data_IF_322225055910
#
_entry.id   IF_322225055910
#
_cell.length_a   1.000
_cell.length_b   1.000
_cell.length_c   1.000
_cell.angle_alpha   90.00
_cell.angle_beta   90.00
_cell.angle_gamma   90.00
#
_symmetry.space_group_name_H-M   'P 1'
#
loop_
_entity.id
_entity.type
_entity.pdbx_description
1 polymer ?
#
# COMPACT_ATOMS: atom_id res chain seq x y z
N UNK A 1 4.16 8.31 11.18
CA UNK A 1 3.90 6.98 11.12
C UNK A 1 3.28 6.35 10.08
N UNK A 2 4.04 4.90 9.53
CA UNK A 2 3.24 4.16 8.32
C UNK A 2 2.35 3.07 9.15
N UNK A 3 1.65 2.70 9.08
CA UNK A 3 0.85 1.29 8.84
C UNK A 3 1.62 0.60 7.96
N UNK A 4 1.74 -0.66 8.57
CA UNK A 4 2.44 -1.92 7.18
C UNK A 4 1.69 -2.74 7.66
N UNK A 5 1.44 -3.26 6.34
CA UNK A 5 -0.10 -4.79 6.23
C UNK A 5 0.89 -5.67 5.20
N UNK A 6 0.00 -6.91 5.25
CA UNK A 6 0.06 -7.71 4.33
C UNK A 6 -0.81 -7.95 3.22
N UNK A 7 -0.57 -8.06 1.88
CA UNK A 7 -1.86 -8.90 1.34
C UNK A 7 -1.40 -10.13 0.31
N UNK A 8 -1.87 -11.19 1.20
CA UNK A 8 -1.70 -12.68 -0.20
C UNK A 8 -2.26 -12.32 -1.24
N UNK A 9 -1.52 -13.26 -2.11
CA UNK A 9 -1.84 -13.25 -3.61
C UNK A 9 -1.87 -14.78 -3.44
N UNK A 10 -2.66 -15.53 -3.16
CA UNK A 10 -2.90 -16.92 -2.49
C UNK A 10 -3.54 -16.89 -3.87
N UNK A 11 -4.73 -16.74 -4.67
CA UNK A 11 -5.74 -16.89 -5.10
C UNK A 11 -6.69 -17.75 -4.54
N UNK A 12 -7.38 -17.56 -3.46
CA UNK A 12 -8.18 -18.07 -2.53
C UNK A 12 -7.73 -19.88 -2.00
N UNK A 13 -6.23 -19.99 -2.66
CA UNK A 13 -5.49 -21.16 -2.01
C UNK A 13 -4.32 -20.81 -1.57
N UNK A 14 -4.66 -20.99 0.08
CA UNK A 14 -3.28 -20.79 0.88
C UNK A 14 -1.78 -22.02 1.07
N UNK A 15 -2.32 -23.24 0.07
CA UNK A 15 -1.37 -23.86 0.13
C UNK A 15 -0.04 -23.67 -1.40
N UNK A 16 1.03 -24.05 -0.91
CA UNK A 16 2.22 -24.12 -1.73
C UNK A 16 2.79 -22.13 -1.56
N UNK A 17 3.84 -22.24 -2.16
CA UNK A 17 4.66 -20.69 -2.06
C UNK A 17 3.59 -19.63 -3.31
N UNK A 18 3.92 -18.29 -2.91
CA UNK A 18 2.79 -17.16 -3.69
C UNK A 18 3.28 -16.08 -3.08
N UNK A 19 3.41 -14.89 -3.68
CA UNK A 19 3.67 -13.84 -3.34
C UNK A 19 2.83 -13.23 -2.62
N UNK A 20 3.65 -11.79 -2.28
CA UNK A 20 2.81 -10.89 -1.10
C UNK A 20 3.08 -9.76 -1.76
N UNK A 21 1.95 -8.54 -1.67
CA UNK A 21 2.47 -7.02 -1.45
C UNK A 21 2.63 -6.48 0.08
N UNK A 22 3.60 -5.88 0.67
CA UNK A 22 3.91 -5.32 1.39
C UNK A 22 3.04 -4.17 1.40
N UNK A 23 2.25 -3.16 2.30
CA UNK A 23 1.50 -2.14 2.18
C UNK A 23 2.26 -1.20 3.54
N UNK A 24 2.97 -0.22 2.69
CA UNK A 24 3.09 1.16 3.91
C UNK A 24 2.36 2.46 3.72
N UNK A 25 1.74 2.36 4.74
CA UNK A 25 0.70 4.02 4.45
C UNK A 25 0.76 5.18 5.70
N UNK A 26 1.14 6.40 5.56
CA UNK A 26 1.43 7.14 5.95
C UNK A 26 -0.01 7.61 6.62
N UNK A 27 -0.04 7.18 7.97
CA UNK A 27 -1.52 7.86 9.06
C UNK A 27 -1.97 9.45 8.38
N UNK A 28 -0.69 10.10 8.05
CA UNK A 28 -0.76 11.74 7.95
C UNK A 28 -1.47 11.97 6.82
N UNK A 29 -0.66 11.85 6.08
CA UNK A 29 -0.75 12.13 4.78
C UNK A 29 -1.11 11.09 3.92
N UNK A 30 -1.40 9.72 4.23
CA UNK A 30 -1.75 8.85 3.47
C UNK A 30 -0.86 8.64 2.42
N UNK A 31 0.17 8.86 2.43
CA UNK A 31 0.89 8.62 1.38
C UNK A 31 1.36 6.99 1.55
N UNK A 32 1.36 5.99 0.30
CA UNK A 32 1.09 4.92 0.25
C UNK A 32 2.49 4.56 -0.32
N UNK A 33 2.94 3.23 -0.19
CA UNK A 33 4.02 2.35 -0.77
C UNK A 33 4.30 0.85 -0.52
N UNK A 34 4.15 0.68 -2.37
CA UNK A 34 3.97 -0.74 -2.00
C UNK A 34 5.29 -1.68 -2.60
N UNK A 35 5.73 -2.85 -1.85
CA UNK A 35 6.34 -3.63 -2.43
C UNK A 35 5.92 -5.31 -2.46
N UNK A 36 6.81 -5.62 -3.46
CA UNK A 36 6.75 -7.29 -4.10
C UNK A 36 7.26 -8.08 -3.29
N UNK A 37 6.98 -8.91 -2.42
CA UNK A 37 7.49 -9.80 -1.60
C UNK A 37 7.41 -11.26 -2.51
N UNK A 38 8.44 -12.25 -2.26
CA UNK A 38 8.19 -13.42 -2.77
C UNK A 38 7.78 -14.34 -1.87
N UNK A 39 7.60 -13.99 -0.81
CA UNK A 39 7.07 -15.07 0.55
C UNK A 39 6.93 -14.32 1.46
N UNK A 40 6.12 -14.51 2.71
CA UNK A 40 6.12 -13.75 4.01
C UNK A 40 7.33 -13.91 5.05
N UNK A 41 8.52 -13.71 4.20
CA UNK A 41 9.82 -13.89 5.06
C UNK A 41 9.86 -12.50 5.83
N UNK A 42 10.20 -12.91 7.18
CA UNK A 42 10.60 -11.31 7.86
C UNK A 42 12.30 -10.81 7.32
N UNK A 43 12.63 -11.20 7.00
CA UNK A 43 13.94 -10.27 6.33
C UNK A 43 13.56 -9.26 5.04
N UNK A 44 12.41 -9.66 4.54
CA UNK A 44 11.88 -8.76 3.59
C UNK A 44 11.48 -7.85 4.20
N UNK A 45 10.89 -7.77 4.93
CA UNK A 45 9.49 -6.58 5.59
C UNK A 45 11.17 -5.68 6.17
N UNK A 46 12.20 -6.22 6.74
CA UNK A 46 13.27 -5.61 7.23
C UNK A 46 13.84 -4.41 5.95
N UNK A 47 14.15 -4.91 4.83
CA UNK A 47 14.97 -4.86 3.53
C UNK A 47 14.16 -3.45 3.03
N UNK A 48 12.89 -3.96 3.19
CA UNK A 48 11.43 -2.81 2.75
C UNK A 48 11.72 -1.68 3.37
N UNK A 49 11.58 -1.83 4.34
CA UNK A 49 11.47 -1.20 6.05
C UNK A 49 13.02 0.05 5.71
N UNK A 50 14.04 -0.47 5.24
CA UNK A 50 15.33 0.08 4.79
C UNK A 50 15.26 0.70 3.56
N UNK A 51 14.58 0.36 2.59
CA UNK A 51 14.22 1.08 1.15
C UNK A 51 13.51 2.36 1.48
N UNK A 52 12.31 1.86 2.06
CA UNK A 52 11.33 3.32 2.41
C UNK A 52 12.11 4.40 3.33
N UNK A 53 12.66 3.71 4.29
CA UNK A 53 13.41 5.11 4.77
C UNK A 53 14.32 6.13 4.06
N UNK A 54 14.89 5.52 3.14
CA UNK A 54 15.61 6.29 2.00
C UNK A 54 14.68 6.81 1.05
N UNK A 55 13.63 6.04 0.74
CA UNK A 55 13.19 6.76 -1.05
C UNK A 55 11.97 7.73 -0.06
N UNK A 56 11.66 7.58 0.86
CA UNK A 56 10.42 8.30 1.18
C UNK A 56 11.14 10.16 1.84
N UNK A 57 10.55 10.91 1.08
CA UNK A 57 10.74 12.54 0.81
C UNK A 57 10.53 13.30 2.09
N UNK A 58 10.70 12.44 3.42
CA UNK A 58 10.80 13.09 4.61
C UNK A 58 10.78 11.86 5.31
N UNK A 59 11.11 12.49 6.98
CA UNK A 59 12.18 11.44 7.89
C UNK A 59 10.23 10.24 8.36
N UNK A 60 10.76 8.98 8.38
CA UNK A 60 10.07 8.23 8.85
C UNK A 60 10.13 8.02 10.42
N UNK A 61 9.30 8.67 10.90
CA UNK A 61 9.45 8.22 12.78
C UNK A 61 8.69 7.39 13.34
N UNK A 62 7.60 6.70 12.72
CA UNK A 62 7.58 5.54 13.47
C UNK A 62 6.68 4.22 12.23
N UNK A 63 6.74 3.20 12.87
CA UNK A 63 6.15 1.90 11.59
C UNK A 63 5.08 1.24 12.73
N UNK A 64 4.11 0.90 12.37
CA UNK A 64 2.76 0.19 13.53
C UNK A 64 2.31 -0.53 12.45
N UNK A 65 2.12 -1.72 13.06
CA UNK A 65 1.91 -3.38 12.59
C UNK A 65 0.71 -4.01 13.24
N UNK A 66 0.09 -4.76 12.35
CA UNK A 66 -0.83 -5.73 12.62
C UNK A 66 -0.07 -7.01 13.83
N UNK A 67 -1.06 -7.74 13.81
CA UNK A 67 -0.24 -9.08 14.78
C UNK A 67 0.56 -10.17 14.12
N UNK A 68 0.75 -9.64 12.74
CA UNK A 68 1.08 -10.60 11.47
C UNK A 68 2.31 -11.39 12.22
N UNK A 69 2.46 -12.62 11.99
CA UNK A 69 3.73 -13.27 12.10
C UNK A 69 4.74 -12.99 11.34
N UNK A 70 5.13 -12.11 10.45
CA UNK A 70 5.64 -11.27 9.79
C UNK A 70 6.58 -10.56 10.57
N UNK A 71 5.87 -9.87 11.24
CA UNK A 71 6.19 -8.50 12.47
C UNK A 71 6.14 -8.65 13.14
N UNK A 72 6.26 -10.21 14.07
CA UNK A 72 6.77 -10.42 15.01
C UNK A 72 8.56 -11.16 15.39
N UNK A 73 9.25 -9.85 14.60
CA UNK A 73 10.55 -10.20 14.42
C UNK A 73 11.72 -9.44 15.17
N UNK A 74 12.47 -10.01 16.00
CA UNK A 74 13.19 -9.01 16.19
C UNK A 74 14.22 -8.49 15.08
N UNK A 75 14.56 -8.42 14.39
CA UNK A 75 15.49 -8.37 13.09
C UNK A 75 14.34 -6.91 12.70
N UNK A 76 13.33 -6.53 12.31
CA UNK A 76 12.16 -5.30 12.46
C UNK A 76 12.75 -4.28 13.36
N UNK A 77 12.79 -4.81 14.50
CA UNK A 77 12.94 -4.23 15.92
C UNK A 77 13.66 -3.87 15.95
N UNK A 78 15.25 -4.56 16.28
CA UNK A 78 16.20 -4.14 16.49
C UNK A 78 17.00 -2.86 15.44
N UNK A 79 16.62 -3.35 14.04
CA UNK A 79 16.82 -2.33 12.76
C UNK A 79 15.78 -0.90 13.32
N UNK A 80 14.70 -0.99 14.01
CA UNK A 80 13.97 0.58 14.43
C UNK A 80 14.49 0.94 15.12
N UNK A 81 15.10 0.42 16.38
CA UNK A 81 16.17 0.56 17.42
C UNK A 81 16.84 1.76 17.01
N UNK A 82 18.00 0.92 16.39
CA UNK A 82 18.76 1.09 15.67
C UNK A 82 18.71 2.52 14.59
N UNK A 83 17.41 2.82 14.04
CA UNK A 83 17.64 3.78 13.05
C UNK A 83 16.83 4.73 14.11
N UNK A 84 16.29 4.60 15.09
CA UNK A 84 15.35 5.62 15.73
C UNK A 84 14.47 5.79 15.42
N UNK A 85 13.75 4.48 14.57
CA UNK A 85 12.16 4.27 14.14
C UNK A 85 11.65 4.04 15.21
N UNK A 86 9.82 4.87 16.00
CA UNK A 86 9.02 4.16 17.12
C UNK A 86 8.16 2.72 16.13
N UNK A 87 9.04 1.63 16.81
CA UNK A 87 7.82 0.62 16.74
C UNK A 87 6.95 -0.41 17.28
N UNK A 88 5.39 0.14 17.23
CA UNK A 88 4.28 -0.32 17.73
C UNK A 88 3.20 -1.19 17.20
N UNK A 89 2.74 -1.64 18.14
CA UNK A 89 1.77 -3.00 17.33
C UNK A 89 0.88 -2.76 17.69
N UNK A 90 -0.62 -3.05 16.74
CA UNK A 90 -1.96 -3.01 17.15
C UNK A 90 -2.36 -4.16 18.23
N UNK A 91 -3.18 -3.50 18.94
CA UNK A 91 -3.61 -4.42 19.70
C UNK A 91 -4.55 -5.46 19.60
N UNK A 92 -4.04 -6.75 20.44
CA UNK A 92 -5.17 -7.87 19.96
C UNK A 92 -6.85 -7.13 20.09
N UNK A 93 -7.68 -8.16 19.20
CA UNK A 93 -9.01 -7.60 18.75
C UNK A 93 -9.31 -6.30 18.85
N UNK A 94 -8.70 -5.36 18.97
CA UNK A 94 -9.29 -3.99 18.19
C UNK A 94 -9.51 -3.98 17.12
N UNK A 95 -10.47 -4.51 16.47
CA UNK A 95 -11.00 -4.22 14.67
C UNK A 95 -10.94 -1.94 15.00
N UNK A 96 -10.87 -1.74 15.76
CA UNK A 96 -10.88 0.24 15.11
C UNK A 96 -9.49 0.40 15.01
N UNK A 97 -8.36 -0.48 15.85
CA UNK A 97 -7.01 0.28 15.27
C UNK A 97 -7.19 0.04 14.13
N UNK A 98 -7.34 -0.84 12.96
CA UNK A 98 -6.88 -1.64 12.13
C UNK A 98 -7.92 -0.40 10.39
N UNK A 99 -9.01 0.04 10.88
CA UNK A 99 -9.93 -0.09 9.87
C UNK A 99 -9.46 1.08 8.98
N UNK A 100 -8.90 1.78 9.01
CA UNK A 100 -7.90 2.84 7.96
C UNK A 100 -7.30 2.03 7.08
N UNK A 101 -6.81 0.96 7.26
CA UNK A 101 -5.34 0.48 6.64
C UNK A 101 -6.32 -0.60 6.11
N UNK A 102 -6.98 -1.54 6.66
CA UNK A 102 -8.10 -2.92 5.63
C UNK A 102 -8.86 -2.17 4.48
N UNK A 103 -9.15 -0.49 4.60
CA UNK A 103 -9.56 0.18 3.50
C UNK A 103 -9.16 0.57 2.62
N UNK A 104 -7.83 0.79 2.62
CA UNK A 104 -6.45 1.27 1.93
C UNK A 104 -5.88 -0.50 1.16
N UNK A 105 -5.74 -0.93 1.99
CA UNK A 105 -5.24 -2.75 1.01
C UNK A 105 -6.42 -3.18 0.25
N UNK A 106 -7.41 -3.04 0.52
CA UNK A 106 -8.68 -3.19 -0.77
C UNK A 106 -8.65 -2.33 -1.84
N UNK A 107 -8.63 -0.87 -1.61
CA UNK A 107 -8.17 0.04 -2.47
C UNK A 107 -7.43 0.16 -3.55
N UNK A 108 -5.83 0.13 -2.55
CA UNK A 108 -4.98 0.13 -3.45
C UNK A 108 -4.41 -1.10 -4.20
N UNK A 109 -4.24 -2.34 -3.16
CA UNK A 109 -3.97 -3.38 -3.65
C UNK A 109 -4.85 -4.51 -4.38
N UNK A 110 -5.63 -4.81 -3.71
CA UNK A 110 -7.13 -5.45 -4.33
C UNK A 110 -7.64 -5.11 -5.98
N UNK A 111 -7.89 -3.68 -5.98
CA UNK A 111 -8.79 -2.90 -7.04
C UNK A 111 -7.50 -3.42 -8.42
N UNK A 112 -6.47 -2.92 -7.76
CA UNK A 112 -5.27 -3.23 -8.82
C UNK A 112 -4.83 -4.19 -9.22
N UNK A 113 -4.44 -5.15 -8.27
CA UNK A 113 -3.95 -6.55 -9.08
C UNK A 113 -5.26 -7.66 -8.36
N UNK A 114 -6.27 -7.30 -8.48
CA UNK A 114 -6.91 -8.54 -8.32
C UNK A 114 -6.35 -9.40 -6.77
N UNK A 115 -7.66 -10.48 -6.82
CA UNK A 115 -7.91 -11.98 -5.88
C UNK A 115 -6.65 -13.15 -6.84
N UNK A 116 -5.92 -12.94 -7.90
CA UNK A 116 -5.57 -13.87 -8.63
C UNK A 116 -4.33 -14.20 -7.49
N UNK A 117 -3.62 -15.35 -8.13
CA UNK A 117 -2.61 -16.22 -7.63
C UNK A 117 -1.53 -15.96 -8.38
N UNK A 118 -0.22 -15.20 -7.60
CA UNK A 118 1.12 -14.87 -8.25
C UNK A 118 1.79 -15.83 -7.32
N UNK A 119 3.07 -16.46 -8.37
CA UNK A 119 3.93 -17.52 -8.01
C UNK A 119 4.86 -17.50 -8.32
N UNK A 120 6.32 -17.25 -7.49
CA UNK A 120 7.69 -17.63 -8.32
C UNK A 120 8.43 -15.60 -8.87
N UNK A 121 9.37 -15.98 -8.86
CA UNK A 121 10.52 -14.83 -8.85
C UNK A 121 9.78 -13.76 -10.20
N UNK A 122 9.37 -14.43 -11.36
CA UNK A 122 8.97 -13.81 -11.93
C UNK A 122 7.86 -12.40 -12.32
N UNK A 123 6.64 -13.08 -10.84
CA UNK A 123 5.47 -12.52 -10.99
C UNK A 123 5.80 -11.59 -10.09
N UNK A 124 6.99 -11.75 -8.73
CA UNK A 124 7.56 -10.66 -7.71
C UNK A 124 7.90 -9.70 -8.76
N UNK A 125 8.97 -9.92 -9.38
CA UNK A 125 9.65 -8.81 -9.87
C UNK A 125 8.52 -7.98 -10.95
N UNK A 126 7.66 -8.61 -11.62
CA UNK A 126 6.04 -7.80 -12.09
C UNK A 126 5.97 -6.95 -11.46
N UNK A 127 5.50 -7.81 -10.48
CA UNK A 127 4.52 -6.76 -9.43
C UNK A 127 5.63 -5.66 -8.90
N UNK A 128 6.69 -5.93 -8.29
CA UNK A 128 7.95 -4.54 -8.26
C UNK A 128 7.61 -3.86 -9.52
N UNK A 129 7.77 -3.76 -10.34
CA UNK A 129 8.04 -3.13 -11.73
C UNK A 129 6.23 -2.20 -11.55
N UNK A 130 5.15 -2.89 -11.68
CA UNK A 130 4.15 -2.42 -11.15
C UNK A 130 3.89 -1.20 -10.08
N UNK A 131 4.55 -1.52 -8.97
CA UNK A 131 4.17 -0.91 -7.84
C UNK A 131 5.17 0.50 -7.83
N UNK A 132 6.81 0.37 -8.28
CA UNK A 132 7.00 1.87 -8.67
C UNK A 132 6.81 2.32 -9.33
N UNK A 133 5.48 2.41 -10.99
CA UNK A 133 5.18 3.37 -11.01
C UNK A 133 3.46 3.69 -10.18
N UNK A 134 3.02 2.64 -10.10
CA UNK A 134 1.90 2.91 -9.06
C UNK A 134 2.17 3.90 -7.95
N UNK A 135 3.38 3.53 -7.25
CA UNK A 135 3.67 4.82 -6.21
C UNK A 135 3.40 5.58 -6.43
N UNK A 136 3.88 6.26 -7.40
CA UNK A 136 4.29 7.59 -8.12
C UNK A 136 2.70 8.27 -8.54
N UNK A 137 1.90 7.36 -8.97
CA UNK A 137 0.75 7.85 -9.35
C UNK A 137 0.13 7.61 -8.88
N UNK A 138 -0.16 6.98 -7.63
CA UNK A 138 -1.10 7.06 -6.31
C UNK A 138 -0.75 7.97 -5.61
N UNK A 139 0.57 8.48 -5.00
CA UNK A 139 1.03 9.68 -4.12
C UNK A 139 0.83 10.91 -4.78
N UNK A 140 0.94 11.01 -6.09
CA UNK A 140 1.14 12.39 -7.01
C UNK A 140 -0.12 12.86 -7.29
N UNK A 141 -1.09 11.66 -7.98
CA UNK A 141 -2.22 12.33 -8.62
C UNK A 141 -3.56 11.85 -8.23
N UNK A 142 -3.81 10.52 -7.52
CA UNK A 142 -5.05 10.29 -7.03
C UNK A 142 -5.39 10.60 -5.74
N UNK A 143 -6.36 11.49 -5.50
CA UNK A 143 -7.31 12.31 -4.54
C UNK A 143 -7.50 11.07 -3.28
N UNK A 144 -7.52 11.01 -2.52
CA UNK A 144 -8.64 10.44 -1.49
C UNK A 144 -9.39 11.42 -0.24
N UNK A 145 -10.38 10.62 0.40
CA UNK A 145 -10.73 11.44 1.84
C UNK A 145 -10.55 10.71 2.84
N UNK A 146 -10.12 11.32 3.64
CA UNK A 146 -9.78 10.71 5.12
C UNK A 146 -11.32 11.24 6.08
N UNK A 147 -11.42 10.28 7.26
CA UNK A 147 -12.80 10.37 7.89
C UNK A 147 -12.10 11.52 8.89
N UNK A 148 -13.04 12.55 9.08
CA UNK A 148 -12.99 13.67 10.04
C UNK A 148 -13.30 13.27 11.09
N UNK A 149 -14.74 12.48 11.55
CA UNK A 149 -15.22 11.96 12.53
C UNK A 149 -16.30 10.89 12.24
N UNK A 150 -16.29 10.23 13.39
CA UNK A 150 -17.12 8.96 13.19
C UNK A 150 -18.12 8.81 13.85
N UNK A 151 -19.60 9.44 13.95
CA UNK A 151 -20.42 8.99 15.59
C UNK A 151 -21.24 7.80 14.89
N UNK A 152 -21.80 7.13 16.31
CA UNK A 152 -22.66 6.27 16.21
C UNK A 152 -23.64 6.86 16.68
N UNK A 153 -25.08 6.38 15.83
CA UNK A 153 -26.21 6.74 16.85
C UNK A 153 -27.41 5.30 16.27
N UNK A 154 -27.23 5.30 17.60
CA UNK A 154 -28.21 3.76 17.49
C UNK A 154 -27.49 2.46 16.07
N UNK A 155 -28.54 2.31 15.20
CA UNK A 155 -27.78 1.56 14.42
C UNK A 155 -26.95 1.39 12.99
N UNK A 156 -26.86 3.18 13.12
CA UNK A 156 -26.90 3.67 12.09
C UNK A 156 -25.19 4.56 12.26
N UNK A 157 -24.11 4.40 11.31
CA UNK A 157 -22.89 5.05 11.68
C UNK A 157 -22.84 6.45 10.35
N UNK A 158 -22.19 7.76 10.77
CA UNK A 158 -22.41 8.72 10.58
C UNK A 158 -20.73 8.73 10.26
N UNK A 159 -20.31 8.98 9.29
CA UNK A 159 -18.96 9.32 8.49
C UNK A 159 -18.73 11.28 8.46
N UNK A 160 -18.11 11.80 8.65
CA UNK A 160 -17.79 13.03 8.17
C UNK A 160 -16.37 13.03 7.27
N UNK A 161 -16.30 13.48 6.26
CA UNK A 161 -15.30 13.40 5.39
C UNK A 161 -14.30 14.68 5.01
N UNK A 162 -12.79 14.86 4.95
CA UNK A 162 -12.50 15.85 4.76
C UNK A 162 -13.02 15.77 3.05
N UNK A 163 -12.93 17.28 2.27
CA UNK A 163 -12.10 17.03 1.41
C UNK A 163 -11.24 16.51 0.75
N UNK A 164 -11.48 15.97 -0.75
CA UNK A 164 -10.58 15.14 -1.31
C UNK A 164 -9.00 15.22 -1.96
N UNK A 165 -8.41 15.25 -1.76
CA UNK A 165 -7.16 15.25 -1.47
C UNK A 165 -5.43 14.29 -1.84
N UNK A 166 -4.90 14.83 -2.86
CA UNK A 166 -3.65 13.84 -3.17
C UNK A 166 -2.64 13.22 -1.72
N UNK A 167 -2.11 12.31 -1.26
CA UNK A 167 -1.09 12.31 -0.13
C UNK A 167 -0.03 13.76 -0.78
N UNK A 168 0.68 13.55 -2.50
CA UNK A 168 0.87 14.98 -2.40
C UNK A 168 0.73 16.26 -1.69
N UNK A 169 -0.74 16.79 -2.18
CA UNK A 169 -1.16 17.89 -1.51
C UNK A 169 -1.32 18.05 0.15
N UNK A 170 -1.65 17.00 0.58
CA UNK A 170 -1.52 16.78 2.25
C UNK A 170 0.16 16.72 3.00
N UNK A 171 1.10 16.73 2.20
CA UNK A 171 2.20 16.35 2.64
C UNK A 171 2.56 18.18 2.18
N UNK A 172 1.86 18.87 0.95
CA UNK A 172 2.90 20.09 1.22
C UNK A 172 1.52 21.14 2.00
N UNK A 173 0.50 20.73 2.66
CA UNK A 173 0.06 21.39 3.90
C UNK A 173 0.17 20.87 5.23
N UNK A 174 1.12 20.68 5.20
CA UNK A 174 1.52 19.62 6.54
C UNK A 174 2.43 20.79 6.87
N UNK A 175 2.30 21.11 8.26
CA UNK A 175 3.46 22.05 9.48
C UNK A 175 4.71 20.81 9.56
N UNK A 176 4.26 20.00 9.58
CA UNK A 176 5.47 18.98 10.13
C UNK A 176 6.30 18.91 9.44
N UNK A 177 6.54 19.19 7.96
CA UNK A 177 7.21 18.56 6.40
C UNK A 177 7.54 20.54 6.36
N UNK A 178 8.97 20.17 6.36
CA UNK A 178 10.06 21.02 6.07
C UNK A 178 9.95 21.72 4.22
N UNK A 179 10.45 22.97 4.19
CA UNK A 179 9.89 23.62 2.83
C UNK A 179 10.79 22.74 2.33
N UNK A 180 12.28 23.03 2.64
CA UNK A 180 12.99 22.16 1.86
C UNK A 180 12.39 20.70 1.64
N UNK A 181 11.86 20.17 1.90
CA UNK A 181 10.99 18.76 1.40
C UNK A 181 9.93 18.99 0.46
N UNK A 182 8.98 19.96 1.08
CA UNK A 182 8.20 20.41 0.10
C UNK A 182 8.57 20.87 -1.53
N UNK A 183 9.93 21.35 -1.61
CA UNK A 183 10.35 21.67 -2.48
C UNK A 183 10.82 20.82 -3.38
N UNK A 184 11.70 19.63 -3.01
CA UNK A 184 12.01 18.51 -4.01
C UNK A 184 10.64 17.97 -3.99
N UNK A 185 9.46 17.90 -3.14
CA UNK A 185 7.88 17.33 -3.65
C UNK A 185 7.45 18.27 -5.14
N UNK A 186 7.89 18.90 -5.06
CA UNK A 186 7.09 20.16 -6.07
C UNK A 186 8.26 19.47 -7.37
N UNK A 187 9.38 19.63 -6.79
CA UNK A 187 10.16 19.44 -8.51
C UNK A 187 9.78 18.14 -8.64
N UNK A 188 9.96 16.70 -8.15
CA UNK A 188 9.05 15.50 -8.46
C UNK A 188 7.85 15.24 -9.21
N UNK A 189 7.13 16.48 -8.44
CA UNK A 189 5.62 16.56 -9.24
C UNK A 189 6.01 17.34 -10.72
N UNK A 190 6.43 17.69 -10.67
CA UNK A 190 6.92 19.02 -12.31
C UNK A 190 7.36 18.13 -13.00
N UNK A 191 8.08 17.06 -12.66
CA UNK A 191 9.01 15.68 -13.55
C UNK A 191 8.29 14.80 -14.33
N UNK A 192 6.43 14.53 -13.48
CA UNK A 192 6.42 13.26 -13.76
C UNK A 192 5.14 14.25 -14.62
N UNK A 193 4.87 12.79 -15.83
CA UNK A 193 3.76 13.32 -16.50
C UNK A 193 2.40 12.13 -16.69
N UNK A 194 1.59 12.53 -16.15
CA UNK A 194 0.49 12.08 -15.39
C UNK A 194 -0.43 10.65 -16.90
N UNK A 195 -0.23 11.23 -18.25
CA UNK A 195 -0.92 10.55 -19.22
C UNK A 195 0.16 9.39 -19.43
N UNK A 196 1.38 9.39 -19.17
CA UNK A 196 2.45 8.43 -19.93
C UNK A 196 2.55 7.63 -18.57
N UNK A 197 2.43 8.42 -17.18
CA UNK A 197 2.85 7.08 -16.11
C UNK A 197 1.91 5.98 -15.91
N UNK A 198 0.65 6.87 -16.44
CA UNK A 198 -0.62 5.88 -16.62
C UNK A 198 -0.84 4.48 -17.69
N UNK A 199 -0.28 4.87 -18.86
CA UNK A 199 0.15 4.57 -19.95
C UNK A 199 1.03 3.14 -19.28
N UNK A 200 2.29 3.78 -18.57
CA UNK A 200 3.84 2.99 -17.87
C UNK A 200 2.39 1.70 -16.92
N UNK A 201 1.60 2.03 -16.24
CA UNK A 201 0.79 1.52 -15.35
C UNK A 201 -0.06 -0.29 -15.73
N UNK A 202 -0.34 0.70 -17.26
CA UNK A 202 -1.50 -0.01 -18.07
C UNK A 202 -0.51 -1.06 -18.64
N UNK A 203 0.49 -1.03 -19.13
CA UNK A 203 0.94 -1.97 -19.49
C UNK A 203 2.14 -2.74 -18.59
N UNK A 204 2.46 -1.94 -17.25
CA UNK A 204 2.96 -3.64 -16.51
C UNK A 204 1.97 -4.23 -15.62
N UNK A 205 0.38 -3.49 -15.80
CA UNK A 205 -0.54 -4.43 -15.34
C UNK A 205 -0.71 -5.73 -15.99
N UNK A 206 -1.14 -5.23 -17.88
CA UNK A 206 -1.12 -6.54 -18.41
C UNK A 206 0.18 -7.74 -18.18
N UNK A 207 1.09 -7.33 -18.54
CA UNK A 207 2.12 -8.37 -17.84
C UNK A 207 2.05 -8.79 -16.01
N UNK A 208 1.66 -8.21 -15.38
CA UNK A 208 0.73 -8.99 -14.16
C UNK A 208 0.11 -10.15 -14.64
N UNK A 209 -0.72 -9.55 -14.93
CA UNK A 209 -2.46 -10.12 -14.71
C UNK A 209 -2.21 -11.36 -16.18
N UNK A 210 -1.10 -11.14 -17.19
CA UNK A 210 -0.29 -12.90 -17.91
C UNK A 210 0.20 -13.82 -16.81
N UNK A 211 1.07 -13.07 -15.58
CA UNK A 211 1.80 -14.46 -15.22
C UNK A 211 0.46 -14.92 -14.01
N UNK A 212 -0.64 -14.07 -13.56
CA UNK A 212 -1.83 -14.69 -12.71
C UNK A 212 -2.19 -16.12 -13.38
N UNK A 213 -1.61 -16.90 -12.48
CA UNK A 213 -2.62 -18.53 -12.49
C UNK A 213 -4.03 -18.00 -12.37
N UNK A 214 -5.01 -18.20 -13.06
CA UNK A 214 -6.69 -18.58 -13.23
C UNK A 214 -6.99 -19.66 -12.38
N UNK A 215 -7.61 -18.88 -11.54
CA UNK A 215 -8.50 -20.69 -10.78
C UNK A 215 -9.04 -21.22 -11.75
N UNK A 216 -8.99 -22.49 -12.02
CA UNK A 216 -9.43 -23.99 -12.84
C UNK A 216 -11.17 -23.50 -12.08
N UNK A 217 -12.17 -22.57 -12.97
CA UNK A 217 -13.28 -23.13 -12.85
C UNK A 217 -14.00 -24.08 -12.39
N UNK A 218 -14.51 -24.04 -11.18
CA UNK A 218 -15.52 -25.25 -10.93
C UNK A 218 -16.92 -24.54 -11.65
N UNK A 219 -17.04 -25.09 -12.69
CA UNK A 219 -17.94 -24.38 -13.83
C UNK A 219 -19.53 -23.57 -12.97
N UNK A 220 -19.93 -22.43 -12.57
CA UNK A 220 -21.01 -21.57 -12.77
C UNK A 220 -20.96 -20.07 -13.20
N UNK A 221 -21.52 -19.55 -14.02
CA UNK A 221 -21.98 -18.43 -14.06
C UNK A 221 -20.82 -17.25 -14.66
N UNK A 222 -20.93 -16.44 -15.56
CA UNK A 222 -20.07 -15.09 -16.09
C UNK A 222 -20.53 -14.13 -15.00
N UNK A 223 -18.95 -13.38 -14.89
CA UNK A 223 -19.34 -11.80 -14.95
C UNK A 223 -17.85 -11.66 -14.91
N UNK A 224 -17.72 -11.11 -16.42
CA UNK A 224 -16.59 -9.63 -16.71
C UNK A 224 -16.70 -8.70 -15.96
N UNK A 225 -15.43 -8.79 -14.78
CA UNK A 225 -14.95 -7.53 -14.41
C UNK A 225 -14.11 -7.04 -15.59
N UNK A 226 -14.62 -5.63 -16.46
CA UNK A 226 -13.88 -4.84 -16.73
C UNK A 226 -13.08 -3.64 -15.85
N UNK A 227 -12.07 -3.62 -15.34
CA UNK A 227 -11.24 -2.42 -14.56
C UNK A 227 -11.44 -1.30 -15.19
N UNK A 228 -12.73 -0.42 -14.87
CA UNK A 228 -13.24 0.86 -15.29
C UNK A 228 -12.11 1.93 -13.85
N UNK A 229 -11.42 2.64 -14.78
CA UNK A 229 -10.76 3.54 -14.08
C UNK A 229 -12.05 4.81 -13.52
N UNK A 230 -11.90 5.21 -12.53
CA UNK A 230 -12.62 6.00 -12.28
C UNK A 230 -12.14 7.52 -13.26
N UNK A 231 -13.19 7.93 -13.74
CA UNK A 231 -13.23 9.38 -14.56
C UNK A 231 -13.46 10.12 -13.87
#
# INVERSE_FOLDING_TARGET
>A
FFFLFTVAHDGGNASGEYCFTLTFTDVCTGWTVLYALLNKAQRWVKEDAADLKQTLPYKLLGLDSDNGSEFKNYQLLNWCNENQVTFTRSRSYKKNDNCFVEQKNYSVVRHLVGYYRYEGEAAQVALQKLYDRWNLLVNYFYPSVKILEKERKDAHTYKKYDSAKTPYKRCLESEFISDDVKSILQKNKSSLNVVQLKKEVEECLDIVLQLSKKKKKKTACGSCFSVRFFT
#
